data_IF_542733852992
#
_entry.id   IF_542733852992
#
_cell.length_a   1.000
_cell.length_b   1.000
_cell.length_c   1.000
_cell.angle_alpha   90.00
_cell.angle_beta   90.00
_cell.angle_gamma   90.00
#
_symmetry.space_group_name_H-M   'P 1'
#
loop_
_entity.id
_entity.type
_entity.pdbx_description
1 polymer ?
#
# COMPACT_ATOMS: atom_id res chain seq x y z
N UNK A 1 9.45 -31.33 -36.27
CA UNK A 1 9.76 -29.87 -35.60
C UNK A 1 8.12 -29.92 -34.78
N UNK A 2 7.69 -30.07 -33.62
CA UNK A 2 6.36 -29.65 -32.45
C UNK A 2 6.33 -28.37 -32.29
N UNK A 3 5.47 -28.04 -33.14
CA UNK A 3 5.16 -26.45 -32.07
C UNK A 3 4.19 -26.67 -30.84
N UNK A 4 4.83 -26.41 -30.22
CA UNK A 4 3.80 -26.25 -28.66
C UNK A 4 3.32 -25.01 -28.82
N UNK A 5 1.75 -25.11 -28.78
CA UNK A 5 0.75 -24.19 -28.63
C UNK A 5 0.44 -23.95 -27.23
N UNK A 6 1.03 -22.52 -26.65
CA UNK A 6 0.65 -22.36 -25.36
C UNK A 6 -0.49 -21.48 -25.49
N UNK A 7 -1.52 -22.18 -24.76
CA UNK A 7 -3.08 -21.45 -24.39
C UNK A 7 -3.18 -20.83 -23.32
N UNK A 8 -2.53 -19.40 -22.74
CA UNK A 8 -2.95 -19.05 -21.97
C UNK A 8 -4.20 -18.63 -21.80
N UNK A 9 -4.66 -19.73 -20.38
CA UNK A 9 -5.89 -19.94 -19.90
C UNK A 9 -5.93 -18.28 -19.19
N UNK A 10 -6.13 -17.28 -19.77
CA UNK A 10 -7.27 -15.73 -18.72
C UNK A 10 -8.23 -16.17 -18.12
N UNK A 11 -7.93 -17.19 -16.89
CA UNK A 11 -9.06 -17.19 -15.47
C UNK A 11 -9.49 -15.25 -15.34
N UNK A 12 -10.40 -15.59 -16.36
CA UNK A 12 -11.38 -13.86 -15.90
C UNK A 12 -12.21 -14.41 -14.48
N UNK A 13 -11.62 -13.75 -13.44
CA UNK A 13 -11.96 -13.72 -11.90
C UNK A 13 -13.16 -13.40 -11.50
N UNK A 14 -14.17 -14.34 -11.20
CA UNK A 14 -15.31 -14.02 -10.83
C UNK A 14 -15.82 -12.70 -10.14
N UNK A 15 -14.55 -12.20 -9.65
CA UNK A 15 -14.63 -10.97 -9.01
C UNK A 15 -14.77 -9.88 -9.85
N UNK A 16 -14.85 -9.61 -10.82
CA UNK A 16 -14.86 -8.51 -12.06
C UNK A 16 -15.79 -8.79 -11.84
N UNK A 17 -16.70 -9.92 -12.62
CA UNK A 17 -18.24 -9.70 -12.89
C UNK A 17 -19.21 -9.11 -11.81
N UNK A 18 -18.75 -9.37 -10.31
CA UNK A 18 -19.29 -9.04 -9.13
C UNK A 18 -19.37 -7.67 -9.38
N UNK A 19 -18.21 -6.97 -9.54
CA UNK A 19 -18.02 -5.51 -9.22
C UNK A 19 -18.85 -4.57 -10.34
N UNK A 20 -18.97 -5.18 -12.10
CA UNK A 20 -19.83 -4.42 -13.04
C UNK A 20 -21.22 -4.57 -12.82
N UNK A 21 -22.16 -5.82 -12.48
CA UNK A 21 -22.91 -5.72 -11.51
C UNK A 21 -23.92 -4.77 -10.56
N UNK A 22 -22.67 -4.53 -9.39
CA UNK A 22 -23.26 -3.34 -8.58
C UNK A 22 -22.77 -1.82 -9.22
N UNK A 23 -22.20 -1.80 -10.16
CA UNK A 23 -21.26 -0.53 -10.96
C UNK A 23 -23.07 -0.43 -11.89
N UNK A 24 -23.56 -0.96 -12.33
CA UNK A 24 -24.84 -0.96 -12.92
C UNK A 24 -25.78 -0.56 -12.57
N UNK A 25 -26.41 -1.26 -11.58
CA UNK A 25 -27.29 -1.57 -10.13
C UNK A 25 -27.39 0.71 -9.78
N UNK A 26 -26.09 0.44 -9.27
CA UNK A 26 -25.30 1.91 -8.80
C UNK A 26 -26.11 3.09 -9.88
N UNK A 27 -26.02 2.74 -11.19
CA UNK A 27 -26.20 3.96 -12.02
C UNK A 27 -27.65 4.49 -12.26
N UNK A 28 -28.14 3.15 -11.81
CA UNK A 28 -29.67 3.33 -12.07
C UNK A 28 -30.40 4.41 -10.92
N UNK A 29 -29.59 4.51 -9.79
CA UNK A 29 -30.42 5.24 -8.66
C UNK A 29 -30.15 6.41 -8.62
N UNK A 30 -31.20 7.47 -7.81
CA UNK A 30 -30.96 8.91 -7.77
C UNK A 30 -29.59 9.15 -7.74
N UNK A 31 -29.17 10.38 -7.96
CA UNK A 31 -27.86 11.03 -7.44
C UNK A 31 -27.96 11.00 -5.95
N UNK A 32 -29.06 11.53 -4.89
CA UNK A 32 -28.34 11.38 -3.64
C UNK A 32 -28.33 10.33 -3.07
N UNK A 33 -29.19 9.15 -3.31
CA UNK A 33 -28.84 7.46 -3.01
C UNK A 33 -27.49 7.14 -3.73
N UNK A 34 -26.86 7.31 -4.60
CA UNK A 34 -25.80 6.64 -5.27
C UNK A 34 -24.69 7.45 -4.09
N UNK A 35 -24.66 9.09 -3.81
CA UNK A 35 -23.85 9.38 -2.79
C UNK A 35 -24.06 8.84 -1.23
N UNK A 36 -25.23 9.01 -0.91
CA UNK A 36 -24.97 8.23 0.45
C UNK A 36 -24.64 6.77 0.20
N UNK A 37 -25.15 5.97 -0.55
CA UNK A 37 -24.12 4.62 -0.90
C UNK A 37 -23.02 4.51 -0.75
N UNK A 38 -22.67 5.55 -1.52
CA UNK A 38 -20.50 5.47 -1.87
C UNK A 38 -20.32 6.12 -0.45
N UNK A 39 -21.05 7.35 0.45
CA UNK A 39 -20.51 7.54 1.98
C UNK A 39 -20.51 6.53 2.66
N UNK A 40 -21.34 5.42 2.72
CA UNK A 40 -21.32 4.50 3.65
C UNK A 40 -20.52 3.01 3.58
N UNK A 41 -20.33 3.07 2.02
CA UNK A 41 -19.33 2.28 1.77
C UNK A 41 -17.55 2.66 2.16
N UNK A 42 -18.02 4.08 2.01
CA UNK A 42 -15.99 4.55 2.35
C UNK A 42 -16.14 4.75 3.65
N UNK A 43 -17.18 4.86 4.66
CA UNK A 43 -17.24 4.65 5.97
C UNK A 43 -16.94 3.56 6.42
N UNK A 44 -17.74 2.23 5.65
CA UNK A 44 -17.33 0.76 6.13
C UNK A 44 -16.13 0.40 6.18
N UNK A 45 -15.30 1.26 4.76
CA UNK A 45 -13.89 0.67 4.32
C UNK A 45 -13.15 1.28 5.53
N UNK A 46 -12.99 3.04 5.75
CA UNK A 46 -12.29 3.33 6.60
C UNK A 46 -12.72 2.60 7.75
N UNK A 47 -13.44 2.44 8.72
CA UNK A 47 -14.19 1.54 9.76
C UNK A 47 -12.81 0.29 9.90
N UNK A 48 -13.28 -0.69 8.63
CA UNK A 48 -12.17 -1.83 8.58
C UNK A 48 -10.58 -1.50 8.68
N UNK A 49 -10.33 -0.77 8.29
CA UNK A 49 -8.79 -0.45 7.92
C UNK A 49 -8.88 -0.09 9.03
N UNK A 50 -9.01 0.75 10.05
CA UNK A 50 -8.86 1.49 10.92
C UNK A 50 -9.52 0.89 12.54
N UNK A 51 -9.74 0.06 12.03
CA UNK A 51 -10.93 -0.64 13.60
C UNK A 51 -11.45 0.13 13.92
N UNK A 52 -12.50 1.27 13.70
CA UNK A 52 -12.94 2.23 14.26
C UNK A 52 -14.51 1.84 15.31
N UNK A 53 -15.17 1.00 14.52
CA UNK A 53 -16.10 0.44 15.15
C UNK A 53 -15.44 -1.03 15.68
N UNK A 54 -16.56 -1.61 16.76
CA UNK A 54 -16.49 -2.42 17.90
C UNK A 54 -15.91 -3.43 17.81
N UNK A 55 -16.71 -3.88 16.25
CA UNK A 55 -17.00 -4.98 15.70
C UNK A 55 -15.84 -5.63 14.68
N UNK A 56 -15.23 -4.31 14.22
CA UNK A 56 -14.11 -4.48 13.67
C UNK A 56 -12.38 -4.90 14.31
N UNK A 57 -12.67 -4.43 15.73
CA UNK A 57 -10.96 -4.82 16.47
C UNK A 57 -10.87 -5.85 16.55
N UNK A 58 -9.88 -5.66 16.10
CA UNK A 58 -8.76 -7.03 16.46
C UNK A 58 -7.80 -6.98 17.32
N UNK A 59 -7.87 -6.14 18.36
CA UNK A 59 -7.18 -5.80 19.39
C UNK A 59 -5.54 -5.49 19.38
N UNK A 60 -4.54 -5.53 20.20
CA UNK A 60 -3.57 -5.20 20.16
C UNK A 60 -2.14 -5.81 19.72
N UNK A 61 -1.14 -5.53 18.75
CA UNK A 61 0.22 -5.70 18.78
C UNK A 61 -0.27 -6.97 17.99
N UNK A 62 -1.42 -6.66 16.62
CA UNK A 62 -1.43 -7.62 15.81
C UNK A 62 -0.97 -6.91 14.28
N UNK A 63 0.28 -7.50 13.67
CA UNK A 63 0.62 -6.91 12.39
C UNK A 63 0.03 -7.22 11.06
N UNK A 64 -1.03 -6.10 10.94
CA UNK A 64 -1.81 -5.75 9.45
C UNK A 64 -1.17 -5.05 8.78
N UNK A 65 -2.26 -5.36 7.03
CA UNK A 65 -1.28 -4.62 6.19
C UNK A 65 -1.28 -2.69 6.44
N UNK A 66 -0.82 -2.13 5.92
CA UNK A 66 -1.15 -0.84 6.35
C UNK A 66 -1.15 -0.37 4.34
N UNK A 67 -0.12 -0.14 4.23
CA UNK A 67 -0.04 0.29 2.60
C UNK A 67 0.03 -1.08 1.75
N UNK A 68 -0.47 -0.65 0.47
CA UNK A 68 0.33 -1.93 -0.65
C UNK A 68 0.98 -2.65 -0.81
N UNK A 69 1.07 -4.14 -0.51
CA UNK A 69 2.40 -4.68 -0.40
C UNK A 69 2.60 -4.88 -2.37
N UNK A 70 3.74 -4.80 -2.49
CA UNK A 70 4.22 -5.64 -4.08
C UNK A 70 5.48 -5.64 -4.79
N UNK A 71 5.69 -6.56 -5.51
CA UNK A 71 6.61 -7.34 -5.95
C UNK A 71 6.63 -6.44 -7.38
N UNK A 72 7.53 -5.47 -8.28
CA UNK A 72 7.67 -5.48 -9.30
C UNK A 72 8.61 -5.84 -10.08
N UNK A 73 8.83 -6.63 -10.65
CA UNK A 73 10.37 -7.83 -10.61
C UNK A 73 11.27 -7.03 -11.97
N UNK A 74 10.66 -6.11 -12.67
CA UNK A 74 11.47 -4.89 -13.86
C UNK A 74 10.88 -3.83 -13.47
N UNK A 75 11.82 -3.02 -13.48
CA UNK A 75 11.33 -1.57 -13.55
C UNK A 75 12.90 -0.52 -14.33
N UNK A 76 12.20 -0.39 -15.35
CA UNK A 76 12.82 0.49 -16.18
C UNK A 76 13.20 1.64 -15.84
N UNK A 77 14.72 2.09 -15.58
CA UNK A 77 15.07 3.92 -15.59
C UNK A 77 15.96 4.28 -16.25
N UNK A 78 15.42 4.95 -17.16
CA UNK A 78 16.32 6.19 -17.89
C UNK A 78 17.96 6.32 -17.66
N UNK A 79 17.65 6.86 -16.22
CA UNK A 79 19.01 7.65 -15.32
C UNK A 79 18.64 6.67 -13.98
N UNK A 80 19.60 5.68 -13.68
CA UNK A 80 19.76 5.51 -12.28
C UNK A 80 20.47 6.49 -11.78
N UNK A 81 20.50 7.00 -10.54
CA UNK A 81 21.17 7.46 -9.37
C UNK A 81 22.33 6.34 -8.99
N UNK A 82 23.51 7.19 -9.64
CA UNK A 82 24.80 5.74 -9.79
C UNK A 82 25.95 6.76 -8.46
N UNK A 83 25.29 7.72 -8.19
CA UNK A 83 25.87 8.36 -6.88
C UNK A 83 25.11 9.15 -5.62
N UNK A 84 24.07 8.22 -5.30
CA UNK A 84 23.11 8.40 -3.99
C UNK A 84 24.10 9.57 -2.89
N UNK A 85 23.59 10.84 -2.70
CA UNK A 85 23.97 11.95 -2.04
C UNK A 85 22.83 11.71 -0.68
N UNK A 86 23.58 11.86 0.33
CA UNK A 86 22.84 12.01 1.89
C UNK A 86 23.81 13.50 1.99
N UNK A 87 22.22 13.88 2.84
CA UNK A 87 22.36 15.40 3.34
C UNK A 87 23.04 15.44 4.86
N UNK A 88 23.38 13.52 5.46
CA UNK A 88 24.18 14.07 6.52
C UNK A 88 25.59 14.31 6.15
N UNK A 89 25.89 15.50 6.54
CA UNK A 89 27.51 15.68 6.70
C UNK A 89 28.53 15.05 7.35
N UNK A 90 28.35 13.89 7.93
CA UNK A 90 29.35 12.77 8.45
C UNK A 90 29.09 11.71 7.35
N UNK A 91 28.23 11.55 6.73
CA UNK A 91 28.23 10.27 5.65
C UNK A 91 28.73 10.66 4.69
N UNK A 92 30.17 9.68 4.17
CA UNK A 92 30.91 10.11 3.03
C UNK A 92 29.97 9.85 1.42
N UNK A 93 30.62 10.60 1.12
CA UNK A 93 29.87 10.16 -0.54
C UNK A 93 29.91 9.21 -1.34
N UNK A 94 29.38 8.14 -1.37
CA UNK A 94 29.40 6.84 -1.91
C UNK A 94 30.53 6.89 -3.03
N UNK A 95 30.92 5.67 -3.36
CA UNK A 95 32.18 5.72 -4.72
C UNK A 95 30.63 5.29 -5.53
N UNK A 96 31.44 6.10 -7.22
CA UNK A 96 30.52 5.98 -8.45
C UNK A 96 30.67 4.15 -8.46
N UNK A 97 28.78 3.96 -8.85
CA UNK A 97 28.57 2.41 -8.95
C UNK A 97 27.95 2.02 -10.47
N UNK A 98 28.64 1.47 -11.41
CA UNK A 98 28.03 1.45 -12.51
C UNK A 98 26.27 0.12 -11.98
N UNK A 99 25.17 1.05 -12.09
CA UNK A 99 23.99 0.23 -11.86
C UNK A 99 23.36 0.35 -13.08
N UNK A 100 22.89 -0.54 -13.30
CA UNK A 100 21.94 -1.15 -14.77
C UNK A 100 20.49 -0.44 -14.36
N UNK A 101 20.44 -0.24 -15.49
CA UNK A 101 18.86 0.56 -16.04
C UNK A 101 17.34 -0.51 -15.57
N UNK A 102 17.48 -1.61 -15.31
CA UNK A 102 16.81 -2.57 -14.65
C UNK A 102 16.90 -2.99 -13.61
N UNK A 103 16.08 -3.15 -12.74
CA UNK A 103 16.25 -3.37 -11.19
C UNK A 103 14.45 -3.73 -10.66
N UNK A 104 14.69 -4.36 -9.73
CA UNK A 104 13.50 -5.19 -8.82
C UNK A 104 13.09 -3.95 -7.89
N UNK A 105 11.52 -3.46 -7.82
CA UNK A 105 11.17 -2.64 -7.28
C UNK A 105 10.33 -3.31 -6.35
N UNK A 106 9.95 -3.64 -4.59
CA UNK A 106 9.03 -3.78 -4.15
C UNK A 106 8.81 -2.83 -2.60
N UNK A 107 7.66 -3.03 -2.02
CA UNK A 107 7.74 -2.79 -0.97
C UNK A 107 6.46 -3.53 -0.04
N UNK A 108 7.12 -3.71 1.18
CA UNK A 108 6.35 -4.53 2.53
C UNK A 108 6.04 -3.22 3.46
N UNK A 109 4.88 -3.24 4.16
CA UNK A 109 3.97 -2.26 5.00
C UNK A 109 3.17 -2.90 5.71
N UNK A 110 2.99 -2.58 6.96
CA UNK A 110 2.95 -3.28 8.40
C UNK A 110 2.75 -1.92 9.09
N UNK A 111 1.19 -2.61 9.37
CA UNK A 111 0.93 -1.47 10.73
C UNK A 111 0.68 -2.09 11.91
N UNK A 112 0.52 -1.53 13.51
CA UNK A 112 0.11 -2.49 14.85
C UNK A 112 -0.58 -1.69 15.63
N UNK A 113 -1.30 -1.86 15.92
CA UNK A 113 -1.95 -1.21 16.84
C UNK A 113 -1.55 -1.29 18.36
N UNK A 114 -0.67 -0.16 18.90
CA UNK A 114 -0.19 -0.83 19.95
C UNK A 114 -1.23 -0.07 21.26
N UNK A 115 -2.11 0.83 21.44
CA UNK A 115 -2.87 1.22 22.38
C UNK A 115 -4.44 1.22 21.94
N UNK A 116 -5.37 0.77 22.55
CA UNK A 116 -6.79 1.14 22.09
C UNK A 116 -7.40 1.68 22.95
N UNK A 117 -8.46 2.42 22.59
CA UNK A 117 -8.95 3.59 23.61
C UNK A 117 -8.51 4.46 24.19
N UNK A 118 -7.21 4.89 23.66
CA UNK A 118 -6.25 5.98 23.90
C UNK A 118 -7.38 7.12 23.86
N UNK A 119 -7.31 8.10 25.08
CA UNK A 119 -8.56 9.34 25.50
C UNK A 119 -9.97 8.87 25.45
N UNK A 120 -9.86 7.80 25.16
CA UNK A 120 -11.64 7.18 25.72
C UNK A 120 -12.02 6.48 24.58
N UNK A 121 -11.59 7.03 23.18
CA UNK A 121 -11.88 6.46 22.04
C UNK A 121 -10.99 6.22 20.97
N UNK A 122 -10.23 6.80 21.02
CA UNK A 122 -8.90 6.76 20.06
C UNK A 122 -8.28 5.28 20.53
N UNK A 123 -7.49 5.47 18.86
CA UNK A 123 -6.51 4.51 18.87
C UNK A 123 -5.01 4.88 18.40
N UNK A 124 -3.92 4.36 18.61
CA UNK A 124 -2.61 4.19 18.64
C UNK A 124 -1.97 3.49 17.76
N UNK A 125 -1.17 3.61 16.60
CA UNK A 125 -1.16 2.84 15.74
C UNK A 125 0.28 3.19 15.57
N UNK A 126 1.39 1.95 15.56
CA UNK A 126 2.75 1.77 14.75
C UNK A 126 2.62 1.57 13.63
N UNK A 127 3.23 2.50 12.22
CA UNK A 127 3.30 1.33 10.76
C UNK A 127 4.84 1.48 10.32
N UNK A 128 5.10 1.01 9.70
CA UNK A 128 6.48 0.76 8.91
C UNK A 128 6.41 0.59 7.11
N UNK A 129 6.61 1.58 6.52
CA UNK A 129 6.79 1.02 5.82
C UNK A 129 8.62 0.83 4.93
N UNK A 130 8.70 0.27 4.19
CA UNK A 130 9.79 -0.35 3.51
C UNK A 130 9.74 -0.25 1.92
N UNK A 131 10.18 0.45 1.21
CA UNK A 131 10.27 0.60 -0.08
C UNK A 131 11.72 0.42 -0.76
N UNK A 132 11.89 -0.61 -1.76
CA UNK A 132 13.44 -1.36 -1.98
C UNK A 132 13.62 -0.89 -3.67
N UNK A 133 14.67 -0.61 -3.99
CA UNK A 133 15.04 -0.91 -4.85
C UNK A 133 16.24 -1.89 -5.21
N UNK A 134 16.74 -3.24 -5.77
CA UNK A 134 17.03 -3.95 -5.71
C UNK A 134 17.67 -4.27 -7.13
N UNK A 135 19.00 -3.88 -7.01
CA UNK A 135 20.00 -4.33 -8.65
C UNK A 135 20.18 -5.56 -8.74
N UNK A 136 18.94 -6.36 -8.87
CA UNK A 136 19.03 -8.02 -8.32
C UNK A 136 19.77 -8.34 -9.62
N UNK A 137 19.47 -8.01 -10.82
CA UNK A 137 20.40 -8.39 -12.10
C UNK A 137 21.80 -8.15 -11.75
N UNK A 138 22.09 -7.24 -11.64
CA UNK A 138 23.35 -6.64 -11.75
C UNK A 138 24.30 -7.50 -10.84
N UNK A 139 24.68 -8.81 -11.67
CA UNK A 139 25.49 -9.72 -10.98
C UNK A 139 27.27 -9.34 -10.68
N UNK A 140 27.55 -8.05 -11.33
CA UNK A 140 29.02 -7.51 -11.23
C UNK A 140 29.49 -6.86 -9.98
N UNK A 141 27.84 -6.25 -9.52
CA UNK A 141 27.85 -5.09 -8.09
C UNK A 141 27.89 -6.46 -7.31
N UNK A 142 27.60 -7.94 -7.32
CA UNK A 142 27.02 -8.40 -6.42
C UNK A 142 25.73 -8.57 -5.66
N UNK A 143 24.84 -7.77 -6.76
CA UNK A 143 23.23 -7.50 -6.73
C UNK A 143 23.09 -6.65 -5.62
N UNK A 144 23.63 -5.16 -5.52
CA UNK A 144 23.21 -4.76 -3.79
C UNK A 144 21.59 -3.91 -4.28
N UNK A 145 21.43 -3.62 -3.19
CA UNK A 145 20.01 -2.48 -3.13
C UNK A 145 21.15 -1.42 -3.33
N UNK A 146 20.52 -0.78 -4.44
CA UNK A 146 20.60 0.88 -5.00
C UNK A 146 20.06 2.10 -3.92
N UNK A 147 18.60 2.02 -3.16
CA UNK A 147 17.82 2.42 -2.37
C UNK A 147 16.77 1.82 -1.32
N UNK A 148 17.24 2.17 -0.51
CA UNK A 148 16.31 1.60 0.84
C UNK A 148 15.91 2.77 1.65
N UNK A 149 14.39 3.18 1.23
CA UNK A 149 13.34 4.10 2.25
C UNK A 149 12.92 3.16 3.92
N UNK A 150 12.82 3.79 4.25
CA UNK A 150 12.09 3.29 5.54
C UNK A 150 11.32 4.36 5.99
N UNK A 151 10.19 4.57 6.07
CA UNK A 151 9.16 5.17 6.42
C UNK A 151 8.57 4.69 7.93
N UNK A 152 8.74 4.90 9.26
CA UNK A 152 8.57 4.73 10.00
C UNK A 152 7.56 5.53 10.92
N UNK A 153 5.99 5.41 11.07
CA UNK A 153 4.66 6.31 11.73
C UNK A 153 4.36 6.49 13.10
N UNK A 154 3.90 6.94 13.46
CA UNK A 154 2.77 6.99 14.71
C UNK A 154 1.73 7.69 14.17
N UNK A 155 0.41 6.70 14.62
CA UNK A 155 -0.92 7.22 13.69
C UNK A 155 -1.67 7.29 14.80
N UNK A 156 -2.29 8.53 15.55
CA UNK A 156 -3.42 8.47 15.95
C UNK A 156 -4.94 8.56 15.31
N UNK A 157 -5.83 7.44 15.36
CA UNK A 157 -7.17 7.55 15.00
C UNK A 157 -8.05 7.91 16.12
N UNK A 158 -8.97 8.80 15.36
CA UNK A 158 -10.28 8.85 16.55
C UNK A 158 -11.68 9.02 15.57
N UNK A 159 -12.75 8.04 16.15
CA UNK A 159 -13.73 8.11 15.93
C UNK A 159 -14.85 9.34 15.76
N UNK A 160 -15.02 10.33 14.78
CA UNK A 160 -15.68 11.18 14.87
C UNK A 160 -16.69 11.27 14.32
N UNK A 161 -18.25 11.34 15.40
CA UNK A 161 -19.68 10.78 14.67
C UNK A 161 -20.11 12.85 14.51
N UNK A 162 -19.95 13.09 13.26
CA UNK A 162 -20.12 14.34 12.83
C UNK A 162 -22.17 14.39 12.75
N UNK A 163 -22.66 14.13 13.61
CA UNK A 163 -24.08 14.31 12.74
C UNK A 163 -24.43 15.41 12.21
N UNK A 164 -24.37 15.89 11.26
CA UNK A 164 -24.73 16.80 10.82
C UNK A 164 -26.05 17.47 10.84
N UNK A 165 -26.31 18.66 11.76
CA UNK A 165 -27.44 18.75 12.34
C UNK A 165 -28.07 19.31 10.84
N UNK A 166 -29.53 19.17 10.44
CA UNK A 166 -30.15 19.81 9.70
C UNK A 166 -30.28 21.13 9.40
N UNK A 167 -29.07 21.99 8.41
CA UNK A 167 -29.33 23.07 7.79
C UNK A 167 -30.46 23.36 6.96
#
# INVERSE_FOLDING_TARGET
MKHSLFILFLATSPFIFSQETIKDSLQELPKPEQKAYRKAQLERALSKIWELDREDQRGTFKLVEYLPMYVMPFRFTDKPTEQPISLNPDRPIPEWRDYQHIETKFQVSLKAKIMQDAFGKGDVWVAFTQQSYWQMYNGELSRPFRELNYEPELIFTYPLNFSAGNL
#
